data_IF_996473484807
#
_entry.id   IF_996473484807
#
_cell.length_a   1.000
_cell.length_b   1.000
_cell.length_c   1.000
_cell.angle_alpha   90.00
_cell.angle_beta   90.00
_cell.angle_gamma   90.00
#
_symmetry.space_group_name_H-M   'P 1'
#
loop_
_entity.id
_entity.type
_entity.pdbx_description
1 polymer ?
#
# COMPACT_ATOMS: atom_id res chain seq x y z
N UNK A 1 -16.53 40.26 -28.45
CA UNK A 1 -16.38 39.12 -28.56
C UNK A 1 -15.82 38.27 -27.31
N UNK A 2 -14.65 39.30 -27.48
CA UNK A 2 -14.01 38.65 -25.81
C UNK A 2 -14.32 38.43 -24.98
N UNK A 3 -15.51 39.42 -24.17
CA UNK A 3 -16.15 39.21 -23.47
C UNK A 3 -17.08 38.07 -23.42
N UNK A 4 -17.48 37.22 -24.11
CA UNK A 4 -18.12 36.24 -24.30
C UNK A 4 -17.38 35.15 -24.52
N UNK A 5 -15.73 35.17 -24.91
CA UNK A 5 -15.54 34.20 -24.90
C UNK A 5 -14.32 33.90 -23.40
N UNK A 6 -14.51 35.16 -22.84
CA UNK A 6 -14.16 35.54 -21.05
C UNK A 6 -14.78 34.29 -20.37
N UNK A 7 -16.33 35.11 -20.49
CA UNK A 7 -17.44 34.37 -19.93
C UNK A 7 -17.58 32.34 -20.56
N UNK A 8 -17.04 32.39 -21.62
CA UNK A 8 -17.40 30.73 -21.65
C UNK A 8 -16.36 29.91 -20.94
N UNK A 9 -14.99 30.73 -21.09
CA UNK A 9 -14.18 29.90 -20.25
C UNK A 9 -14.16 29.75 -19.41
N UNK A 10 -14.95 30.77 -18.47
CA UNK A 10 -15.37 30.73 -16.57
C UNK A 10 -16.01 29.49 -16.75
N UNK A 11 -17.31 29.45 -17.64
CA UNK A 11 -18.01 28.86 -17.46
C UNK A 11 -17.75 27.47 -17.22
N UNK A 12 -16.88 26.77 -18.14
CA UNK A 12 -16.43 25.66 -18.48
C UNK A 12 -14.90 25.51 -16.88
N UNK A 13 -14.35 26.24 -17.12
CA UNK A 13 -13.63 26.33 -15.72
C UNK A 13 -14.49 25.63 -14.10
N UNK A 14 -15.71 26.36 -14.14
CA UNK A 14 -16.03 26.68 -13.17
C UNK A 14 -16.75 24.77 -13.03
N UNK A 15 -17.67 24.50 -14.10
CA UNK A 15 -17.73 23.26 -14.42
C UNK A 15 -16.88 21.93 -14.15
N UNK A 16 -15.58 22.18 -14.73
CA UNK A 16 -14.73 21.29 -14.49
C UNK A 16 -14.06 21.10 -12.86
N UNK A 17 -14.23 22.46 -12.35
CA UNK A 17 -14.14 22.70 -11.05
C UNK A 17 -14.86 21.61 -10.17
N UNK A 18 -16.19 21.93 -10.35
CA UNK A 18 -17.41 21.18 -9.60
C UNK A 18 -17.33 19.84 -9.82
N UNK A 19 -16.96 19.60 -11.20
CA UNK A 19 -17.49 17.97 -11.55
C UNK A 19 -15.93 17.67 -10.60
N UNK A 20 -14.86 18.00 -10.71
CA UNK A 20 -13.84 17.92 -9.62
C UNK A 20 -14.05 17.46 -8.28
N UNK A 21 -14.91 18.47 -8.16
CA UNK A 21 -15.13 18.51 -6.49
C UNK A 21 -16.23 17.64 -6.25
N UNK A 22 -17.28 17.57 -6.73
CA UNK A 22 -18.34 15.76 -6.66
C UNK A 22 -17.23 14.34 -7.02
N UNK A 23 -16.36 14.45 -7.73
CA UNK A 23 -15.91 13.49 -7.95
C UNK A 23 -15.06 12.74 -6.51
N UNK A 24 -14.12 14.03 -6.10
CA UNK A 24 -13.29 14.08 -5.07
C UNK A 24 -14.36 13.36 -3.49
N UNK A 25 -15.10 13.83 -3.42
CA UNK A 25 -16.08 13.54 -2.72
C UNK A 25 -16.56 12.56 -2.93
N UNK A 26 -17.07 11.59 -3.81
CA UNK A 26 -17.37 10.18 -3.82
C UNK A 26 -16.34 9.25 -3.93
N UNK A 27 -15.23 9.53 -4.20
CA UNK A 27 -14.29 8.52 -3.83
C UNK A 27 -13.26 8.77 -2.60
N UNK A 28 -13.21 10.09 -2.15
CA UNK A 28 -12.79 9.79 -0.86
C UNK A 28 -13.67 10.01 0.76
N UNK A 29 -14.61 9.58 0.34
CA UNK A 29 -15.71 9.49 1.43
C UNK A 29 -15.93 8.18 1.84
N UNK A 30 -15.28 7.25 2.62
CA UNK A 30 -15.60 6.44 3.83
C UNK A 30 -14.27 6.35 4.56
N UNK A 31 -14.76 6.10 5.83
CA UNK A 31 -13.83 6.26 7.39
C UNK A 31 -12.94 4.97 6.76
N UNK A 32 -12.21 4.95 7.26
CA UNK A 32 -11.70 3.38 7.37
C UNK A 32 -12.26 2.66 8.16
N UNK A 33 -12.82 1.77 7.15
CA UNK A 33 -13.23 0.67 7.62
C UNK A 33 -12.91 -0.27 8.93
N UNK A 34 -14.07 0.04 9.81
CA UNK A 34 -13.99 -1.03 11.10
C UNK A 34 -13.56 -2.55 10.55
N UNK A 35 -12.47 -2.54 10.92
CA UNK A 35 -11.87 -4.58 10.35
C UNK A 35 -10.62 -4.06 10.50
N UNK A 36 -10.40 -5.49 10.39
CA UNK A 36 -9.16 -5.67 9.56
C UNK A 36 -7.90 -4.68 8.75
N UNK A 37 -6.85 -4.50 9.73
CA UNK A 37 -5.93 -3.34 8.71
C UNK A 37 -5.20 -4.44 7.95
N UNK A 38 -5.74 -4.86 6.66
CA UNK A 38 -4.80 -5.59 5.66
C UNK A 38 -3.64 -4.60 5.17
N UNK A 39 -2.14 -5.41 5.33
CA UNK A 39 -0.97 -5.15 5.26
C UNK A 39 -0.52 -6.03 4.38
N UNK A 40 0.41 -6.02 3.19
CA UNK A 40 1.07 -6.90 2.20
C UNK A 40 2.29 -6.79 2.92
N UNK A 41 3.06 -7.75 2.88
CA UNK A 41 4.57 -7.71 3.41
C UNK A 41 5.30 -8.89 2.59
N UNK A 42 6.58 -8.31 2.30
CA UNK A 42 7.62 -8.97 1.30
C UNK A 42 8.24 -9.22 2.63
N UNK A 43 8.65 -10.84 2.59
CA UNK A 43 9.36 -11.59 3.51
C UNK A 43 10.75 -12.21 2.99
N UNK A 44 11.83 -11.56 2.85
CA UNK A 44 13.23 -12.29 2.08
C UNK A 44 13.30 -13.47 3.51
N UNK A 45 14.15 -14.02 2.34
CA UNK A 45 14.97 -15.49 2.93
C UNK A 45 16.70 -15.73 2.10
N UNK A 46 17.95 -15.64 3.03
CA UNK A 46 18.91 -15.85 2.36
C UNK A 46 18.99 -17.63 1.54
N UNK A 47 18.27 -17.88 1.77
CA UNK A 47 18.69 -19.61 0.85
C UNK A 47 18.02 -20.02 0.22
N UNK A 48 18.03 -20.77 -0.50
CA UNK A 48 17.34 -21.42 -1.62
C UNK A 48 16.27 -22.47 -0.55
N UNK A 49 15.00 -22.63 -0.97
CA UNK A 49 14.09 -23.23 -0.29
C UNK A 49 13.73 -24.64 -0.47
N UNK A 50 13.29 -25.59 0.31
CA UNK A 50 13.09 -26.57 -0.37
C UNK A 50 11.60 -26.36 -0.60
N UNK A 51 11.08 -27.48 -1.33
CA UNK A 51 9.58 -27.19 -1.79
C UNK A 51 8.54 -27.51 -0.90
N UNK A 52 9.02 -28.65 -0.41
CA UNK A 52 8.14 -29.35 0.93
C UNK A 52 8.03 -28.72 2.03
N UNK A 53 8.92 -28.03 2.69
CA UNK A 53 8.75 -27.72 3.70
C UNK A 53 7.92 -26.39 3.90
N UNK A 54 8.34 -25.61 2.92
CA UNK A 54 7.16 -24.51 2.35
C UNK A 54 5.97 -24.22 1.97
N UNK A 55 5.55 -25.84 2.02
CA UNK A 55 3.89 -26.24 1.88
C UNK A 55 3.33 -26.24 3.31
N UNK A 56 4.14 -27.03 4.36
CA UNK A 56 3.53 -27.23 5.44
C UNK A 56 3.63 -25.72 5.98
N UNK A 57 4.64 -24.97 6.36
CA UNK A 57 3.90 -23.97 6.90
C UNK A 57 3.44 -22.82 5.82
N UNK A 58 3.34 -22.35 4.92
CA UNK A 58 1.84 -22.28 4.38
C UNK A 58 0.82 -22.58 4.51
N UNK A 59 0.10 -23.69 5.20
CA UNK A 59 -0.85 -24.35 5.36
C UNK A 59 -1.02 -23.63 7.27
N UNK A 60 0.68 -23.89 7.84
CA UNK A 60 0.54 -23.21 9.26
C UNK A 60 -0.04 -21.66 9.18
N UNK A 61 0.72 -20.99 8.25
CA UNK A 61 0.00 -19.76 8.45
C UNK A 61 -0.91 -19.40 7.95
N UNK A 62 -1.43 -19.94 6.87
CA UNK A 62 -2.93 -19.66 6.33
C UNK A 62 -4.05 -19.92 7.38
N UNK A 63 -3.64 -20.91 8.37
CA UNK A 63 -4.65 -21.21 9.35
C UNK A 63 -5.06 -19.89 10.47
N UNK A 64 -3.95 -19.19 10.13
CA UNK A 64 -4.18 -17.97 11.06
C UNK A 64 -5.10 -16.88 10.42
N UNK A 65 -6.09 -16.67 11.66
CA UNK A 65 -7.32 -15.86 11.69
C UNK A 65 -7.25 -14.16 11.04
N UNK A 66 -5.68 -14.28 11.40
CA UNK A 66 -5.11 -12.47 11.10
C UNK A 66 -4.29 -13.16 9.82
N UNK A 67 -4.04 -13.94 8.80
CA UNK A 67 -3.34 -14.31 7.78
C UNK A 67 -4.58 -14.57 6.70
N UNK A 68 -4.28 -13.89 5.59
CA UNK A 68 -5.71 -13.97 4.51
C UNK A 68 -4.64 -14.42 3.36
N UNK A 69 -3.20 -14.35 2.96
CA UNK A 69 -2.99 -14.71 1.62
C UNK A 69 -1.19 -15.06 2.17
N UNK A 70 -0.78 -16.01 1.60
CA UNK A 70 0.38 -16.74 1.57
C UNK A 70 0.91 -16.87 0.50
N UNK A 71 1.86 -16.52 -0.56
CA UNK A 71 2.53 -16.99 -1.72
C UNK A 71 4.02 -17.13 -1.48
N UNK A 72 4.04 -17.56 -2.71
CA UNK A 72 6.21 -18.31 -2.69
C UNK A 72 6.17 -18.05 -4.20
N UNK A 73 7.60 -17.58 -3.34
CA UNK A 73 8.61 -17.68 -4.74
C UNK A 73 10.38 -18.13 -4.11
N UNK A 74 9.53 -19.42 -4.72
CA UNK A 74 11.31 -20.24 -4.39
C UNK A 74 12.60 -19.88 -5.08
N UNK A 75 12.35 -19.85 -6.44
CA UNK A 75 13.00 -19.13 -7.67
C UNK A 75 14.17 -18.19 -6.78
N UNK A 76 13.32 -16.71 -6.81
CA UNK A 76 13.68 -15.24 -5.84
C UNK A 76 13.72 -15.16 -4.58
N UNK A 77 13.65 -15.99 -4.11
CA UNK A 77 13.79 -16.35 -2.01
C UNK A 77 12.72 -15.51 -1.23
N UNK A 78 11.86 -15.47 -1.71
CA UNK A 78 10.47 -14.24 -1.02
C UNK A 78 9.50 -15.10 -0.79
N UNK A 79 8.58 -14.46 0.15
CA UNK A 79 7.54 -14.98 0.63
C UNK A 79 6.74 -13.38 0.68
N UNK A 80 5.34 -13.80 0.28
CA UNK A 80 3.97 -12.34 0.51
C UNK A 80 3.56 -12.82 1.44
N UNK A 81 3.33 -12.29 2.10
CA UNK A 81 1.90 -12.36 3.41
C UNK A 81 0.74 -11.22 2.79
N UNK A 82 -0.46 -11.35 3.01
CA UNK A 82 -1.64 -10.48 3.41
C UNK A 82 -2.24 -10.23 5.00
N UNK A 83 -1.90 -10.01 5.74
CA UNK A 83 -1.96 -10.13 7.09
C UNK A 83 -2.50 -8.68 7.76
N UNK A 84 -3.14 -8.90 8.89
CA UNK A 84 -3.50 -7.77 10.01
C UNK A 84 -2.33 -7.17 10.56
N UNK A 85 -2.63 -5.99 10.16
CA UNK A 85 -1.46 -4.94 11.16
C UNK A 85 -1.75 -4.90 12.01
N UNK A 86 -2.87 -4.91 12.81
CA UNK A 86 -3.79 -4.65 13.93
C UNK A 86 -3.18 -5.77 15.34
N UNK A 87 -3.19 -7.12 14.58
CA UNK A 87 -3.03 -8.25 15.49
C UNK A 87 -1.24 -8.72 15.33
N UNK A 88 -0.59 -8.69 14.15
CA UNK A 88 0.70 -8.72 14.15
C UNK A 88 1.63 -8.00 13.29
N UNK A 89 2.92 -7.65 13.57
CA UNK A 89 3.69 -6.53 12.71
C UNK A 89 4.52 -7.74 11.60
N UNK A 90 5.02 -6.96 10.55
CA UNK A 90 5.46 -7.80 9.25
C UNK A 90 7.08 -8.38 9.75
N UNK A 91 7.21 -8.08 10.85
CA UNK A 91 8.68 -8.37 11.64
C UNK A 91 8.58 -9.46 12.52
N UNK A 92 7.58 -9.73 12.98
CA UNK A 92 7.40 -10.53 14.01
C UNK A 92 6.96 -12.21 13.13
N UNK A 93 5.99 -11.68 11.98
CA UNK A 93 6.07 -12.70 11.02
C UNK A 93 7.43 -13.28 9.77
N UNK A 94 8.37 -12.43 9.74
CA UNK A 94 9.48 -12.75 9.33
C UNK A 94 10.55 -13.36 10.25
N UNK A 95 10.32 -13.48 11.88
CA UNK A 95 10.76 -13.77 13.05
C UNK A 95 10.24 -15.07 12.91
N UNK A 96 9.21 -15.36 12.99
CA UNK A 96 8.39 -16.67 13.28
C UNK A 96 8.84 -17.24 11.58
N UNK A 97 8.60 -17.32 10.72
CA UNK A 97 9.20 -18.04 9.32
C UNK A 97 10.58 -18.09 9.35
N UNK A 98 11.32 -17.47 9.49
CA UNK A 98 12.97 -17.80 9.90
C UNK A 98 13.09 -18.94 10.57
N UNK A 99 12.58 -18.61 12.11
CA UNK A 99 12.35 -19.85 13.32
C UNK A 99 11.94 -21.13 12.91
N UNK A 100 10.99 -21.33 12.22
CA UNK A 100 10.43 -21.96 11.12
C UNK A 100 11.02 -23.34 10.32
N UNK A 101 11.87 -22.27 9.61
CA UNK A 101 12.94 -22.87 8.54
C UNK A 101 13.91 -22.94 8.92
N UNK A 102 14.63 -22.59 10.12
CA UNK A 102 15.88 -22.56 11.01
C UNK A 102 16.34 -21.52 9.26
N UNK A 103 16.34 -20.54 9.33
CA UNK A 103 17.17 -19.55 8.14
C UNK A 103 16.78 -18.01 8.61
N UNK A 104 17.58 -17.28 8.46
CA UNK A 104 17.62 -15.90 8.38
C UNK A 104 16.44 -15.35 7.18
N UNK A 105 15.40 -14.78 8.31
CA UNK A 105 14.47 -13.60 7.39
C UNK A 105 14.14 -12.36 7.88
N UNK A 106 14.24 -12.15 6.48
CA UNK A 106 13.76 -10.28 7.09
C UNK A 106 12.69 -9.74 6.52
N UNK A 107 11.49 -8.44 6.46
CA UNK A 107 10.96 -8.10 6.34
C UNK A 107 11.63 -7.07 5.28
N UNK A 108 11.30 -7.08 4.18
CA UNK A 108 12.04 -6.39 2.71
C UNK A 108 11.15 -5.00 2.98
N UNK A 109 12.51 -3.96 3.01
CA UNK A 109 12.27 -2.45 3.28
C UNK A 109 13.10 -1.86 1.88
N UNK A 110 12.11 -1.68 1.16
CA UNK A 110 12.91 -0.49 -0.17
C UNK A 110 14.11 0.72 0.69
N UNK A 111 14.76 0.42 -0.56
CA UNK A 111 15.94 1.45 -0.29
C UNK A 111 15.41 2.90 -0.80
N UNK A 112 15.82 3.89 -0.58
CA UNK A 112 15.87 5.28 -0.45
C UNK A 112 15.66 5.22 -2.24
N UNK A 113 16.83 4.71 -2.92
CA UNK A 113 16.86 4.64 -4.64
C UNK A 113 15.23 3.99 -4.96
N UNK A 114 14.98 2.30 -4.27
CA UNK A 114 14.03 2.22 -5.00
C UNK A 114 12.63 3.16 -4.54
N UNK A 115 13.07 3.28 -3.54
CA UNK A 115 11.60 4.23 -3.16
C UNK A 115 11.48 6.00 -3.87
N UNK A 116 12.78 6.58 -4.56
CA UNK A 116 12.99 7.28 -5.43
C UNK A 116 12.48 7.03 -7.01
N UNK A 117 12.79 5.46 -7.02
CA UNK A 117 12.25 5.20 -8.66
C UNK A 117 10.63 4.87 -8.67
N UNK A 118 10.09 4.19 -7.78
CA UNK A 118 8.34 3.86 -7.27
C UNK A 118 8.24 5.40 -7.20
N UNK A 119 6.42 5.00 -7.74
CA UNK A 119 5.50 6.16 -8.12
C UNK A 119 5.51 7.09 -7.47
N UNK A 120 5.93 8.39 -8.25
CA UNK A 120 5.85 9.68 -7.01
C UNK A 120 5.75 10.09 -5.93
N UNK A 121 6.97 9.60 -4.75
CA UNK A 121 6.57 10.47 -3.64
C UNK A 121 6.58 12.09 -4.02
N UNK A 122 5.63 12.69 -3.81
CA UNK A 122 5.56 13.82 -4.55
C UNK A 122 6.61 14.41 -3.24
N UNK A 123 7.69 15.32 -3.45
CA UNK A 123 8.17 15.93 -2.26
C UNK A 123 7.40 16.84 -1.71
N UNK A 124 7.57 16.72 -0.29
CA UNK A 124 6.58 17.25 0.68
C UNK A 124 6.53 18.78 0.66
N UNK A 125 8.08 19.62 0.38
CA UNK A 125 8.31 21.03 -0.51
C UNK A 125 7.74 21.16 -1.33
N UNK A 126 7.23 20.60 -2.45
CA UNK A 126 6.46 20.73 -3.71
C UNK A 126 4.93 21.45 -3.72
N UNK A 127 4.61 22.36 -4.77
CA UNK A 127 3.81 23.06 -4.77
C UNK A 127 2.87 21.81 -4.78
N UNK A 128 2.46 20.76 -5.57
CA UNK A 128 1.88 19.35 -5.67
C UNK A 128 1.03 18.82 -4.09
N UNK A 129 2.17 18.74 -3.40
CA UNK A 129 1.78 17.98 -1.98
C UNK A 129 1.19 19.08 -0.87
N UNK A 130 1.35 20.17 -1.42
CA UNK A 130 0.67 21.45 -0.92
C UNK A 130 -0.70 21.74 -1.21
N UNK A 131 -1.00 21.37 -2.38
CA UNK A 131 -2.51 21.49 -2.70
C UNK A 131 -2.67 19.95 -2.33
N UNK A 132 -2.39 18.80 -2.56
CA UNK A 132 -2.70 17.55 -2.16
C UNK A 132 -3.17 17.86 -0.74
N UNK A 133 -2.37 18.29 0.75
CA UNK A 133 -2.27 18.07 1.52
C UNK A 133 -3.56 19.21 1.97
N UNK A 134 -4.16 20.39 1.31
CA UNK A 134 -5.19 21.18 1.22
C UNK A 134 -6.38 20.48 0.98
N UNK A 135 -6.42 19.86 -0.14
CA UNK A 135 -7.58 19.18 -0.40
C UNK A 135 -7.78 18.10 0.66
N UNK A 136 -6.65 17.16 0.71
CA UNK A 136 -7.24 15.78 1.90
C UNK A 136 -7.49 16.57 3.18
N UNK A 137 -7.12 17.76 3.92
CA UNK A 137 -7.33 18.66 4.89
C UNK A 137 -9.16 18.85 4.86
N UNK A 138 -9.36 19.27 3.54
CA UNK A 138 -11.08 19.84 3.22
C UNK A 138 -12.08 18.76 3.33
N UNK A 139 -12.08 17.66 2.33
CA UNK A 139 -12.71 16.58 2.03
C UNK A 139 -12.48 14.98 2.83
N UNK A 140 -11.43 15.28 3.46
CA UNK A 140 -11.72 13.75 4.32
C UNK A 140 -11.25 14.33 6.17
N UNK A 141 -11.62 14.76 6.41
CA UNK A 141 -11.91 15.22 7.41
C UNK A 141 -13.71 14.73 8.37
#
# INVERSE_FOLDING_TARGET
MIKKIILSIGSILFLLVLVLAVHIYMVTGKAVPEGPNWSMGKIEVANQLDSLSVNEIKQDFLAKPFIRAFRTNLDQGHFILLYDRKQVSGDDLAAELGSKLNLQASLYRPSAEELASSCPAIPKDSFTYQLGSLFQSIFTK
#
